data_IF_369228089564
#
_entry.id   IF_369228089564
#
_cell.length_a   1.000
_cell.length_b   1.000
_cell.length_c   1.000
_cell.angle_alpha   90.00
_cell.angle_beta   90.00
_cell.angle_gamma   90.00
#
_symmetry.space_group_name_H-M   'P 1'
#
loop_
_entity.id
_entity.type
_entity.pdbx_description
1 polymer ?
#
# COMPACT_ATOMS: atom_id res chain seq x y z
N UNK A 1 5.62 0.34 -4.93
CA UNK A 1 5.10 0.08 -5.83
C UNK A 1 5.85 -1.38 -6.33
N UNK A 2 7.18 -1.33 -7.06
CA UNK A 2 7.62 -2.49 -7.94
C UNK A 2 7.30 -3.59 -7.32
N UNK A 3 7.86 -3.81 -5.73
CA UNK A 3 7.59 -4.94 -5.17
C UNK A 3 6.76 -5.48 -5.42
N UNK A 4 5.12 -4.99 -5.09
CA UNK A 4 3.70 -5.85 -5.35
C UNK A 4 3.63 -5.76 -6.42
N UNK A 5 3.75 -5.10 -7.87
CA UNK A 5 4.09 -5.79 -9.09
C UNK A 5 4.48 -7.17 -9.73
N UNK A 6 6.05 -6.93 -9.07
CA UNK A 6 6.94 -7.87 -8.90
C UNK A 6 6.46 -9.72 -8.56
N UNK A 7 5.53 -9.10 -7.16
CA UNK A 7 4.43 -10.32 -6.21
C UNK A 7 3.49 -10.69 -7.31
N UNK A 8 3.14 -9.67 -7.74
CA UNK A 8 1.76 -10.57 -8.59
C UNK A 8 1.31 -10.02 -10.15
N UNK A 9 2.55 -10.27 -10.81
CA UNK A 9 2.88 -9.89 -12.10
C UNK A 9 2.44 -10.34 -13.19
N UNK A 10 1.82 -11.43 -13.14
CA UNK A 10 1.12 -12.73 -13.79
C UNK A 10 -0.34 -12.99 -13.76
N UNK A 11 -1.31 -12.89 -14.52
CA UNK A 11 -2.58 -13.27 -14.83
C UNK A 11 -3.17 -14.13 -15.40
N UNK A 12 -3.52 -14.83 -15.39
CA UNK A 12 -3.77 -16.33 -16.15
C UNK A 12 -5.08 -16.77 -16.26
N UNK A 13 -6.03 -16.90 -17.48
CA UNK A 13 -7.17 -17.36 -17.78
C UNK A 13 -7.03 -18.52 -17.35
N UNK A 14 -8.71 -18.84 -16.37
CA UNK A 14 -8.75 -20.05 -15.75
C UNK A 14 -8.40 -21.38 -16.85
N UNK A 15 -9.04 -21.21 -17.85
CA UNK A 15 -9.64 -21.70 -19.08
C UNK A 15 -8.71 -22.04 -20.32
N UNK A 16 -7.71 -21.14 -19.87
CA UNK A 16 -6.52 -21.12 -21.24
C UNK A 16 -5.21 -20.65 -20.53
N UNK A 17 -4.49 -21.48 -20.44
CA UNK A 17 -3.08 -20.65 -19.93
C UNK A 17 -2.12 -20.23 -20.76
N UNK A 18 -2.21 -20.05 -22.01
CA UNK A 18 -2.02 -19.33 -23.01
C UNK A 18 -2.62 -18.10 -23.19
N UNK A 19 -3.45 -17.75 -22.55
CA UNK A 19 -4.14 -16.48 -22.23
C UNK A 19 -3.50 -16.29 -21.40
N UNK A 20 -2.93 -14.78 -21.13
CA UNK A 20 -1.95 -13.93 -19.80
C UNK A 20 -1.96 -12.76 -20.13
N UNK A 21 -2.41 -12.02 -19.16
CA UNK A 21 -1.87 -10.46 -18.80
C UNK A 21 -0.76 -10.62 -17.60
N UNK A 22 0.40 -9.79 -18.12
CA UNK A 22 1.70 -9.60 -17.47
C UNK A 22 2.24 -7.96 -17.30
N UNK A 23 2.13 -7.63 -16.12
CA UNK A 23 2.75 -6.54 -15.62
C UNK A 23 4.49 -6.41 -15.68
N UNK A 24 4.98 -5.54 -16.71
CA UNK A 24 6.28 -5.81 -16.63
C UNK A 24 6.87 -4.70 -15.63
N UNK A 25 6.47 -3.18 -15.75
CA UNK A 25 7.09 -2.53 -14.94
C UNK A 25 5.79 -1.13 -14.50
N UNK A 26 5.82 -0.37 -13.30
CA UNK A 26 5.03 0.46 -12.96
C UNK A 26 5.58 1.54 -13.00
N UNK A 27 5.24 2.64 -13.24
CA UNK A 27 5.60 3.96 -12.75
C UNK A 27 4.50 4.89 -12.15
N UNK A 28 4.79 5.82 -11.27
CA UNK A 28 4.16 7.20 -11.23
C UNK A 28 4.60 8.65 -11.92
N UNK A 29 3.58 9.38 -12.43
CA UNK A 29 3.70 10.20 -12.97
C UNK A 29 3.97 11.52 -12.09
N UNK A 30 4.05 12.66 -12.53
CA UNK A 30 3.73 13.82 -11.46
C UNK A 30 1.96 14.24 -11.89
N UNK A 31 1.32 15.10 -10.64
CA UNK A 31 -0.03 15.20 -11.18
C UNK A 31 0.02 16.60 -12.57
N UNK A 32 -0.83 15.96 -13.03
CA UNK A 32 -1.67 16.84 -14.10
C UNK A 32 -2.87 16.94 -14.48
N UNK A 33 -3.59 18.11 -14.82
CA UNK A 33 -4.58 18.52 -14.75
C UNK A 33 -5.49 17.98 -16.18
N UNK A 34 -5.99 16.95 -15.76
CA UNK A 34 -6.77 16.33 -17.17
C UNK A 34 -6.30 15.59 -18.71
N UNK A 35 -6.09 14.55 -18.94
CA UNK A 35 -5.27 14.15 -19.69
C UNK A 35 -5.64 14.29 -21.12
N UNK A 36 -6.89 14.38 -21.15
CA UNK A 36 -7.76 15.25 -22.49
C UNK A 36 -8.12 15.85 -22.99
N UNK A 37 -7.41 17.34 -22.31
CA UNK A 37 -7.45 18.47 -23.28
C UNK A 37 -6.44 19.18 -22.79
N UNK A 38 -5.69 19.01 -21.69
CA UNK A 38 -4.78 20.49 -21.46
C UNK A 38 -3.44 19.13 -20.46
N UNK A 39 -2.51 19.36 -20.83
CA UNK A 39 -1.19 19.06 -20.14
C UNK A 39 -0.67 20.09 -19.09
N UNK A 40 -1.45 20.47 -18.37
CA UNK A 40 -1.60 21.65 -17.43
C UNK A 40 -0.90 20.69 -15.98
N UNK A 41 0.02 21.69 -15.39
CA UNK A 41 0.73 20.69 -13.83
C UNK A 41 -0.88 20.90 -12.56
N UNK A 42 -0.99 19.84 -12.49
CA UNK A 42 -2.05 20.10 -11.59
C UNK A 42 -1.60 20.37 -10.29
N UNK A 43 -2.31 21.87 -9.64
CA UNK A 43 -1.42 22.48 -8.52
C UNK A 43 -2.13 22.11 -7.61
N UNK A 44 -1.62 21.98 -5.94
CA UNK A 44 -3.13 21.98 -4.53
C UNK A 44 -3.41 22.83 -4.97
N UNK A 45 -3.64 24.39 -4.93
CA UNK A 45 -4.60 25.40 -4.81
C UNK A 45 -5.40 25.12 -5.64
N UNK A 46 -4.84 24.57 -6.97
CA UNK A 46 -6.06 24.65 -8.20
C UNK A 46 -6.98 23.23 -7.40
N UNK A 47 -6.33 22.47 -7.18
CA UNK A 47 -7.28 20.83 -6.48
C UNK A 47 -8.30 21.38 -4.88
N UNK A 48 -7.68 22.48 -4.06
CA UNK A 48 -8.38 22.80 -3.33
C UNK A 48 -10.00 23.85 -3.37
N UNK A 49 -9.77 24.48 -4.59
CA UNK A 49 -10.55 25.41 -4.79
C UNK A 49 -11.43 24.65 -5.97
N UNK A 50 -11.24 23.78 -6.60
CA UNK A 50 -12.08 22.99 -7.55
C UNK A 50 -12.60 21.46 -6.99
N UNK A 51 -12.79 22.02 -5.40
CA UNK A 51 -13.13 20.03 -4.68
C UNK A 51 -12.58 18.85 -5.66
N UNK A 52 -11.08 19.04 -5.78
CA UNK A 52 -10.61 17.91 -6.61
C UNK A 52 -9.40 17.36 -5.74
N UNK A 53 -9.58 16.24 -6.15
CA UNK A 53 -7.88 15.29 -5.48
C UNK A 53 -6.82 15.80 -5.95
N UNK A 54 -5.78 15.76 -5.24
CA UNK A 54 -4.64 15.96 -5.68
C UNK A 54 -3.85 14.49 -6.02
N UNK A 55 -4.16 13.86 -7.35
CA UNK A 55 -3.15 12.86 -7.40
C UNK A 55 -2.61 12.10 -8.77
N UNK A 56 -1.60 11.99 -9.03
CA UNK A 56 -0.94 11.56 -10.17
C UNK A 56 -1.84 10.35 -10.95
N UNK A 57 -1.24 9.67 -12.02
CA UNK A 57 -1.71 9.07 -12.57
C UNK A 57 -0.76 7.60 -12.47
N UNK A 58 -1.25 6.57 -12.44
CA UNK A 58 0.05 5.24 -11.99
C UNK A 58 -0.35 4.46 -13.37
N UNK A 59 1.31 4.92 -14.21
CA UNK A 59 0.97 3.62 -15.39
C UNK A 59 1.67 2.67 -15.13
N UNK A 60 1.51 1.61 -15.87
CA UNK A 60 2.16 0.40 -16.05
C UNK A 60 2.70 -0.19 -18.01
N UNK A 61 3.39 -0.79 -17.67
CA UNK A 61 3.75 -1.52 -19.03
C UNK A 61 3.17 -2.80 -18.59
N UNK A 62 2.23 -3.09 -20.33
CA UNK A 62 1.57 -4.72 -20.08
C UNK A 62 2.24 -5.19 -20.86
N UNK A 63 2.07 -6.96 -21.30
CA UNK A 63 2.16 -7.98 -22.00
C UNK A 63 1.21 -8.85 -22.08
N UNK A 64 0.50 -8.47 -23.02
CA UNK A 64 -0.81 -9.64 -22.55
C UNK A 64 -0.81 -9.92 -24.27
N UNK A 65 -1.62 -11.59 -24.27
CA UNK A 65 -2.26 -12.35 -25.45
C UNK A 65 -3.46 -12.32 -25.41
N UNK A 66 -3.88 -12.30 -27.08
CA UNK A 66 -4.70 -12.08 -27.62
C UNK A 66 -4.43 -13.50 -28.65
N UNK A 67 -6.16 -13.74 -28.90
CA UNK A 67 -6.61 -14.92 -30.03
C UNK A 67 -7.20 -13.92 -30.95
N UNK A 68 -6.39 -13.85 -32.07
CA UNK A 68 -6.48 -13.53 -33.40
C UNK A 68 -6.64 -14.68 -34.78
N UNK A 69 -7.75 -14.91 -35.38
CA UNK A 69 -7.36 -15.81 -36.52
C UNK A 69 -6.35 -17.60 -35.83
N UNK A 70 -7.11 -18.07 -34.96
CA UNK A 70 -6.63 -19.20 -34.73
C UNK A 70 -5.27 -19.16 -34.21
N UNK A 71 -4.85 -18.24 -33.99
CA UNK A 71 -3.32 -17.63 -33.60
C UNK A 71 -3.23 -16.94 -32.30
N UNK A 72 -2.12 -17.15 -30.96
CA UNK A 72 -2.01 -16.74 -29.62
C UNK A 72 -0.73 -15.53 -30.07
N UNK A 73 -1.29 -14.26 -30.43
CA UNK A 73 -0.42 -13.49 -30.78
C UNK A 73 0.00 -12.49 -29.18
N UNK A 74 0.87 -12.34 -28.79
CA UNK A 74 1.70 -11.40 -27.85
C UNK A 74 1.69 -10.23 -28.23
N UNK A 75 0.84 -9.09 -27.22
CA UNK A 75 1.33 -7.67 -27.48
C UNK A 75 1.86 -7.15 -26.04
N UNK A 76 2.25 -6.07 -26.88
CA UNK A 76 2.31 -4.96 -25.50
C UNK A 76 2.23 -3.65 -25.53
N UNK A 77 1.96 -3.15 -24.50
CA UNK A 77 1.06 -1.76 -24.33
C UNK A 77 2.22 -1.08 -23.34
N UNK A 78 2.46 0.22 -23.82
CA UNK A 78 3.55 0.43 -22.58
C UNK A 78 2.30 1.54 -22.65
N UNK A 79 2.93 2.07 -21.01
CA UNK A 79 2.55 3.15 -20.51
C UNK A 79 0.67 3.44 -20.20
N UNK A 80 0.09 2.33 -19.92
CA UNK A 80 -0.96 2.29 -20.04
C UNK A 80 -1.70 2.77 -18.27
N UNK A 81 -2.57 3.59 -18.08
CA UNK A 81 -3.40 4.24 -16.79
C UNK A 81 -4.49 3.35 -16.18
N UNK A 82 -3.72 2.73 -15.16
CA UNK A 82 -4.90 1.72 -14.58
C UNK A 82 -5.23 2.75 -13.39
N UNK A 83 -5.22 3.88 -13.25
CA UNK A 83 -5.59 4.45 -12.17
C UNK A 83 -4.97 6.06 -11.24
N UNK A 84 -5.06 6.27 -10.24
CA UNK A 84 -4.75 7.76 -9.88
C UNK A 84 -4.14 7.35 -8.41
N UNK A 85 -2.77 7.72 -8.32
CA UNK A 85 -2.74 7.86 -6.53
C UNK A 85 -2.74 9.45 -5.83
N UNK A 86 -3.54 9.83 -5.06
CA UNK A 86 -3.08 10.66 -3.84
C UNK A 86 -1.42 10.88 -3.86
N UNK A 87 -1.28 12.30 -4.08
CA UNK A 87 0.09 12.67 -3.93
C UNK A 87 0.34 13.06 -2.53
N UNK A 88 1.00 13.14 -1.32
CA UNK A 88 1.03 13.95 0.23
C UNK A 88 1.95 15.16 -0.38
N UNK A 89 1.39 16.62 -0.25
CA UNK A 89 2.18 17.53 -0.55
C UNK A 89 3.73 17.32 -0.03
N UNK A 90 4.62 17.65 -0.52
CA UNK A 90 6.09 18.06 -0.49
C UNK A 90 6.55 16.88 -0.44
N UNK A 91 5.89 15.75 -0.68
CA UNK A 91 6.31 14.40 -1.48
C UNK A 91 7.57 14.40 -2.48
N UNK A 92 8.24 13.24 -2.67
CA UNK A 92 9.32 13.49 -3.77
C UNK A 92 8.71 13.10 -5.45
N UNK A 93 7.37 13.48 -5.41
CA UNK A 93 6.02 13.34 -6.48
C UNK A 93 5.30 14.70 -6.07
N UNK A 94 5.52 15.53 -5.50
CA UNK A 94 4.89 16.81 -5.63
C UNK A 94 5.29 18.02 -6.46
N UNK A 95 4.62 18.57 -6.87
CA UNK A 95 5.12 19.84 -7.77
C UNK A 95 5.62 20.65 -6.84
N UNK A 96 5.34 20.60 -5.44
CA UNK A 96 6.22 21.67 -4.36
C UNK A 96 7.10 21.37 -4.02
N UNK A 97 7.69 19.99 -4.30
CA UNK A 97 9.37 19.45 -3.97
C UNK A 97 10.54 20.40 -4.32
N UNK A 98 11.40 20.97 -3.66
CA UNK A 98 12.35 21.36 -3.89
C UNK A 98 12.14 22.80 -4.57
N UNK A 99 11.09 23.32 -4.51
CA UNK A 99 10.73 24.66 -4.73
C UNK A 99 11.10 25.52 -3.66
N UNK A 100 11.75 26.70 -4.65
CA UNK A 100 12.42 28.34 -3.43
C UNK A 100 11.15 28.39 -2.62
N UNK A 101 10.81 29.94 -1.50
CA UNK A 101 10.33 30.44 -1.34
C UNK A 101 9.46 31.35 -2.81
N UNK A 102 10.01 31.69 -3.59
CA UNK A 102 9.32 32.99 -4.58
C UNK A 102 8.76 31.62 -5.88
N UNK A 103 9.49 30.92 -5.98
CA UNK A 103 8.43 29.50 -6.51
C UNK A 103 7.09 29.21 -5.69
N UNK A 104 7.11 28.96 -4.26
CA UNK A 104 5.81 28.28 -4.32
C UNK A 104 4.62 29.68 -4.01
N UNK A 105 5.88 31.03 -4.03
CA UNK A 105 4.20 32.37 -4.05
C UNK A 105 3.57 32.05 -5.55
N UNK A 106 4.48 31.89 -6.35
CA UNK A 106 3.85 31.69 -7.70
C UNK A 106 2.70 30.81 -8.05
N UNK A 107 3.17 29.74 -7.22
CA UNK A 107 2.31 28.71 -7.20
C UNK A 107 0.67 28.80 -6.07
N UNK A 108 0.96 30.23 -5.37
CA UNK A 108 0.33 30.19 -4.97
C UNK A 108 -0.17 29.14 -3.12
N UNK A 109 1.25 28.72 -2.97
CA UNK A 109 1.39 27.85 -1.89
C UNK A 109 2.07 29.13 -0.18
N UNK A 110 2.02 28.39 0.63
CA UNK A 110 2.63 28.92 1.84
C UNK A 110 4.12 28.10 1.79
N UNK A 111 5.08 29.24 2.00
CA UNK A 111 6.37 28.54 2.28
C UNK A 111 6.84 28.11 3.75
N UNK A 112 5.86 28.31 4.40
CA UNK A 112 6.00 27.96 6.26
C UNK A 112 4.73 26.54 5.83
N UNK A 113 4.03 26.36 4.88
CA UNK A 113 3.26 25.36 5.11
C UNK A 113 4.23 23.81 5.80
N UNK A 114 4.01 22.98 6.50
CA UNK A 114 4.30 21.89 6.71
C UNK A 114 4.41 20.64 5.59
N UNK A 115 3.38 20.68 4.78
CA UNK A 115 3.21 19.29 4.28
C UNK A 115 2.64 18.49 4.82
N UNK A 116 2.83 17.11 4.16
CA UNK A 116 2.90 15.65 5.00
C UNK A 116 1.26 15.11 4.78
N UNK A 117 0.78 16.22 4.08
CA UNK A 117 -1.24 15.91 4.06
C UNK A 117 -1.77 15.48 2.75
N UNK A 118 -2.71 14.89 2.66
CA UNK A 118 -3.12 14.87 1.24
C UNK A 118 -4.69 15.64 1.36
N UNK A 119 -4.39 16.28 -0.46
CA UNK A 119 -5.97 16.60 -0.90
C UNK A 119 -7.08 15.93 -1.46
N UNK A 120 -7.66 15.30 -1.09
CA UNK A 120 -8.97 14.96 -1.39
C UNK A 120 -10.33 15.58 -1.70
N UNK A 121 -10.70 15.61 -2.59
CA UNK A 121 -11.80 16.50 -2.95
C UNK A 121 -11.88 17.53 -2.55
N UNK A 122 -11.29 18.38 -2.49
CA UNK A 122 -10.98 19.95 -1.62
C UNK A 122 -10.71 20.13 -0.74
N UNK A 123 -10.83 18.67 0.38
CA UNK A 123 -10.04 18.99 1.84
C UNK A 123 -8.94 18.29 1.96
N UNK A 124 -8.20 19.78 3.12
CA UNK A 124 -7.11 18.61 3.43
C UNK A 124 -7.38 17.14 4.70
N UNK A 125 -6.25 16.56 4.68
CA UNK A 125 -6.81 15.19 5.11
C UNK A 125 -4.96 14.58 5.47
N UNK A 126 -5.06 13.99 6.73
CA UNK A 126 -3.96 14.05 7.41
C UNK A 126 -4.18 12.54 8.31
N UNK A 127 -2.99 11.49 7.60
CA UNK A 127 -2.87 10.17 7.96
C UNK A 127 -2.26 10.33 9.36
N UNK A 128 -3.21 9.68 10.66
CA UNK A 128 -2.54 9.90 11.56
C UNK A 128 -1.99 8.39 11.82
N UNK A 129 -0.65 8.47 12.48
CA UNK A 129 0.14 7.46 12.51
C UNK A 129 -0.37 6.61 14.22
N UNK A 130 0.07 5.18 13.47
CA UNK A 130 -1.38 4.33 14.71
C UNK A 130 0.14 3.29 14.78
N UNK A 131 0.28 3.51 16.45
CA UNK A 131 0.96 2.64 16.85
C UNK A 131 0.55 1.31 17.30
N UNK A 132 1.41 0.13 16.90
CA UNK A 132 0.88 -1.13 16.97
C UNK A 132 2.02 -1.85 17.65
N UNK A 133 1.79 -3.16 18.62
CA UNK A 133 2.36 -3.63 19.27
C UNK A 133 3.98 -4.50 18.26
N UNK A 134 4.55 -4.57 18.49
CA UNK A 134 5.83 -4.89 18.22
C UNK A 134 5.28 -6.72 17.44
N UNK A 135 5.06 -7.01 16.52
CA UNK A 135 5.13 -7.97 15.95
C UNK A 135 6.64 -8.85 15.81
N UNK A 136 6.13 -10.28 15.75
CA UNK A 136 8.02 -11.20 16.56
C UNK A 136 8.65 -11.01 16.72
N UNK A 137 8.26 -10.73 18.57
CA UNK A 137 8.59 -9.84 19.70
C UNK A 137 7.68 -10.63 20.75
N UNK A 138 7.96 -11.64 21.27
CA UNK A 138 8.03 -12.00 23.05
C UNK A 138 7.63 -11.43 23.92
N UNK A 139 6.28 -11.25 24.21
CA UNK A 139 6.11 -10.04 25.45
C UNK A 139 5.43 -10.82 26.44
N UNK A 140 5.59 -10.70 27.66
CA UNK A 140 5.41 -11.04 28.87
C UNK A 140 4.54 -10.49 29.96
N UNK A 141 3.36 -10.79 30.25
CA UNK A 141 2.58 -10.16 31.18
C UNK A 141 1.98 -11.49 31.95
N UNK A 142 1.50 -10.72 32.98
CA UNK A 142 0.64 -11.33 34.22
C UNK A 142 -0.62 -11.11 34.38
N UNK A 143 -1.58 -12.05 33.82
CA UNK A 143 -3.20 -12.47 33.45
C UNK A 143 -3.64 -11.52 35.08
N UNK A 144 -4.89 -11.19 34.50
CA UNK A 144 -5.77 -10.94 35.89
C UNK A 144 -5.67 -12.09 37.19
N UNK A 145 -5.46 -13.30 36.53
CA UNK A 145 -5.53 -14.40 37.53
C UNK A 145 -4.00 -14.65 38.58
N UNK A 146 -2.89 -13.26 38.00
CA UNK A 146 -2.02 -13.60 38.51
C UNK A 146 -0.84 -14.67 37.95
N UNK A 147 -1.46 -15.32 36.71
CA UNK A 147 -0.58 -16.31 36.16
C UNK A 147 0.36 -15.56 35.24
N UNK A 148 1.56 -15.98 34.87
CA UNK A 148 2.65 -15.66 34.12
C UNK A 148 2.06 -16.05 32.46
N UNK A 149 2.07 -15.35 31.68
CA UNK A 149 1.90 -15.14 30.28
C UNK A 149 2.60 -14.77 29.27
N UNK A 150 3.09 -15.68 28.33
CA UNK A 150 3.91 -14.92 27.18
C UNK A 150 3.46 -15.22 25.97
N UNK A 151 3.47 -13.70 24.95
CA UNK A 151 2.56 -13.75 23.51
C UNK A 151 3.16 -13.30 22.63
N UNK A 152 3.22 -14.37 21.45
CA UNK A 152 3.84 -13.81 20.34
C UNK A 152 2.88 -13.64 19.39
N UNK A 153 3.01 -12.36 18.88
CA UNK A 153 2.19 -12.10 17.47
C UNK A 153 3.08 -12.52 16.01
N UNK A 154 3.18 -13.70 15.27
CA UNK A 154 4.08 -13.65 14.38
C UNK A 154 3.21 -13.20 13.26
N UNK A 155 4.17 -13.00 12.38
CA UNK A 155 3.47 -11.99 11.25
C UNK A 155 4.57 -12.76 9.88
N UNK A 156 4.42 -13.24 9.21
CA UNK A 156 5.03 -13.31 7.73
C UNK A 156 3.93 -13.38 6.71
N UNK A 157 5.10 -13.40 5.26
CA UNK A 157 3.87 -12.83 4.38
C UNK A 157 2.50 -13.58 4.03
N UNK A 158 1.64 -12.69 4.19
CA UNK A 158 0.17 -13.48 4.13
C UNK A 158 -0.51 -14.20 5.57
N UNK A 159 0.16 -14.29 6.47
CA UNK A 159 0.25 -15.07 7.54
C UNK A 159 -0.10 -14.87 9.29
N UNK A 160 -0.72 -14.03 9.69
CA UNK A 160 -0.54 -13.98 11.03
C UNK A 160 -1.58 -14.64 12.08
N UNK A 161 -0.71 -15.39 13.10
CA UNK A 161 -1.14 -15.46 14.21
C UNK A 161 -0.73 -15.46 15.47
N UNK A 162 -1.23 -15.81 16.27
CA UNK A 162 -1.36 -15.06 18.02
C UNK A 162 -0.88 -16.55 18.20
N UNK A 163 0.57 -16.89 19.03
CA UNK A 163 0.40 -17.83 20.29
C UNK A 163 0.42 -17.28 21.18
N UNK A 164 -0.11 -18.16 22.42
CA UNK A 164 0.11 -17.76 24.06
C UNK A 164 0.43 -18.66 24.39
N UNK A 165 1.35 -18.47 25.55
CA UNK A 165 1.93 -19.75 26.53
C UNK A 165 1.80 -19.30 27.75
N UNK A 166 0.83 -20.03 28.14
CA UNK A 166 0.59 -20.23 29.87
C UNK A 166 1.02 -21.04 30.87
N UNK A 167 1.63 -20.29 31.39
CA UNK A 167 1.98 -21.21 33.12
C UNK A 167 0.75 -21.12 34.28
N UNK A 168 0.69 -22.68 34.22
CA UNK A 168 -0.78 -22.93 35.08
C UNK A 168 -0.31 -24.28 36.06
N UNK A 169 -0.69 -23.93 37.54
CA UNK A 169 -0.06 -25.08 38.30
C UNK A 169 0.71 -25.97 38.05
N UNK A 170 2.40 -24.82 37.63
CA UNK A 170 3.44 -25.51 37.59
C UNK A 170 3.76 -26.23 36.20
N UNK A 171 3.21 -26.40 35.37
CA UNK A 171 3.06 -26.63 33.76
C UNK A 171 3.00 -25.62 32.76
N UNK A 172 3.03 -25.64 31.95
CA UNK A 172 3.27 -24.91 30.41
C UNK A 172 2.70 -25.13 29.38
N UNK A 173 1.77 -24.66 29.08
CA UNK A 173 0.39 -24.54 28.24
C UNK A 173 0.45 -23.88 26.63
N UNK A 174 0.12 -24.49 25.52
CA UNK A 174 0.32 -23.88 24.23
C UNK A 174 -1.05 -23.77 23.97
N UNK A 175 -1.63 -22.26 23.83
CA UNK A 175 -2.45 -21.63 23.69
C UNK A 175 -2.61 -21.25 21.86
N UNK A 176 -2.76 -21.55 20.85
CA UNK A 176 -3.22 -21.50 19.47
C UNK A 176 -4.72 -21.18 18.87
N UNK A 177 -4.56 -20.18 17.57
CA UNK A 177 -6.02 -20.30 17.18
C UNK A 177 -5.94 -21.76 16.20
N UNK A 178 -4.65 -22.58 15.86
CA UNK A 178 -4.64 -23.92 15.55
C UNK A 178 -5.00 -25.34 16.41
N UNK A 179 -5.09 -25.43 17.32
CA UNK A 179 -5.53 -25.86 18.47
C UNK A 179 -7.42 -25.53 19.20
N UNK A 180 -8.03 -26.73 19.11
CA UNK A 180 -9.21 -26.13 19.99
C UNK A 180 -9.32 -26.79 21.42
N UNK A 181 -8.28 -27.08 21.69
CA UNK A 181 -8.17 -27.24 23.28
C UNK A 181 -6.42 -26.81 23.48
N UNK A 182 -5.83 -26.21 24.76
CA UNK A 182 -4.55 -25.89 25.03
C UNK A 182 -3.94 -27.10 25.13
N UNK A 183 -2.74 -27.14 24.84
CA UNK A 183 -1.48 -28.19 24.95
C UNK A 183 -0.70 -28.14 25.28
N UNK A 184 -0.32 -28.86 26.75
CA UNK A 184 0.90 -28.90 27.33
C UNK A 184 1.60 -28.91 26.38
N UNK A 185 3.27 -28.57 26.61
CA UNK A 185 4.44 -27.74 25.91
C UNK A 185 5.03 -29.58 25.79
N UNK A 186 4.90 -30.32 27.11
CA UNK A 186 5.89 -31.84 26.93
C UNK A 186 5.28 -32.35 25.94
N UNK A 187 3.79 -32.49 25.20
CA UNK A 187 3.48 -32.99 24.31
C UNK A 187 4.57 -32.67 22.50
N UNK A 188 5.59 -32.14 22.70
CA UNK A 188 6.16 -31.48 21.28
C UNK A 188 7.30 -31.54 21.77
#
# INVERSE_FOLDING_TARGET
MQKIVMANNRIVAPQDPFIYLRYTAVHLEIPFACPYYSTDILTPQFCRLNDRTYAAPIRVDVEYTTYLRDKTLTLREESATIGYMPIMLRSCFCVLNGKDEDELARYGECPLDPGGYFIVKGNEKVILIQEELPKNHIIIETDRKGRVTASVMSSADGIKSKTLVVMDNKKIYLDSNQFTKMVCILLF
#
